data_IF_124693084357
#
_entry.id   IF_124693084357
#
_cell.length_a   1.000
_cell.length_b   1.000
_cell.length_c   1.000
_cell.angle_alpha   90.00
_cell.angle_beta   90.00
_cell.angle_gamma   90.00
#
_symmetry.space_group_name_H-M   'P 1'
#
loop_
_entity.id
_entity.type
_entity.pdbx_description
1 polymer ?
#
# COMPACT_ATOMS: atom_id res chain seq x y z
N UNK A 1 -3.30 12.83 -10.11
CA UNK A 1 -1.71 11.57 -10.10
C UNK A 1 -1.44 11.82 -11.75
N UNK A 2 -0.17 11.87 -11.96
CA UNK A 2 0.31 11.47 -13.39
C UNK A 2 1.13 10.40 -13.20
N UNK A 3 0.78 9.67 -14.50
CA UNK A 3 2.04 8.60 -14.84
C UNK A 3 3.94 8.73 -14.00
N UNK A 4 4.11 9.73 -14.49
CA UNK A 4 5.30 10.34 -14.02
C UNK A 4 5.58 10.14 -12.67
N UNK A 5 4.48 10.64 -11.71
CA UNK A 5 4.67 10.57 -10.24
C UNK A 5 4.72 9.23 -9.73
N UNK A 6 3.89 8.46 -10.55
CA UNK A 6 4.04 6.86 -9.96
C UNK A 6 5.72 6.21 -10.24
N UNK A 7 5.97 6.72 -11.61
CA UNK A 7 7.30 6.06 -12.02
C UNK A 7 8.32 6.36 -11.45
N UNK A 8 8.45 7.66 -10.37
CA UNK A 8 9.12 7.94 -9.69
C UNK A 8 9.38 7.55 -8.54
N UNK A 9 8.01 6.94 -8.09
CA UNK A 9 8.10 6.86 -6.39
C UNK A 9 8.10 5.17 -6.36
N UNK A 10 7.71 4.25 -7.46
CA UNK A 10 8.59 3.59 -8.28
C UNK A 10 10.08 2.91 -7.79
N UNK A 11 10.40 3.74 -8.50
CA UNK A 11 12.24 4.29 -8.92
C UNK A 11 12.72 4.53 -7.25
N UNK A 12 11.93 5.23 -6.61
CA UNK A 12 12.64 5.44 -5.17
C UNK A 12 12.49 4.59 -4.50
N UNK A 13 11.14 3.77 -4.33
CA UNK A 13 11.10 2.49 -3.46
C UNK A 13 12.11 1.22 -3.94
N UNK A 14 12.74 1.25 -5.50
CA UNK A 14 13.37 0.31 -5.21
C UNK A 14 15.00 0.78 -5.12
N UNK A 15 15.36 2.11 -5.11
CA UNK A 15 16.84 2.58 -4.48
C UNK A 15 16.28 2.36 -2.91
N UNK A 16 15.24 2.90 -2.16
CA UNK A 16 15.86 2.18 -0.71
C UNK A 16 15.41 1.06 -0.34
N UNK A 17 15.83 0.33 -1.60
CA UNK A 17 15.71 -1.61 -1.16
C UNK A 17 16.84 -1.89 -1.57
N UNK A 18 17.48 -1.43 -2.29
CA UNK A 18 18.79 -1.79 -2.93
C UNK A 18 19.81 -2.21 -1.84
N UNK A 19 19.60 -2.01 -0.52
CA UNK A 19 20.17 -2.70 0.60
C UNK A 19 19.84 -4.03 1.25
N UNK A 20 18.92 -4.37 1.00
CA UNK A 20 17.79 -6.12 1.30
C UNK A 20 18.55 -6.30 0.34
N UNK A 21 19.76 -7.48 0.82
CA UNK A 21 19.88 -8.95 0.43
C UNK A 21 19.14 -9.90 -0.32
N UNK A 22 19.32 -10.40 -1.79
CA UNK A 22 18.79 -11.06 -2.56
C UNK A 22 18.26 -12.35 -1.50
N UNK A 23 18.41 -12.80 -0.45
CA UNK A 23 18.15 -14.21 0.28
C UNK A 23 16.67 -13.34 0.69
N UNK A 24 16.48 -12.27 0.95
CA UNK A 24 15.31 -12.13 1.79
C UNK A 24 14.18 -11.41 0.77
N UNK A 25 14.46 -11.60 -0.52
CA UNK A 25 13.32 -10.96 -1.71
C UNK A 25 12.55 -11.96 -2.22
N UNK A 26 11.29 -12.00 -1.50
CA UNK A 26 10.26 -13.46 -2.16
C UNK A 26 10.14 -12.98 -3.51
N UNK A 27 10.52 -14.11 -4.11
CA UNK A 27 10.78 -14.01 -6.05
C UNK A 27 9.17 -14.52 -6.23
N UNK A 28 8.60 -13.50 -6.79
CA UNK A 28 7.18 -14.05 -7.99
C UNK A 28 7.75 -14.78 -8.73
N UNK A 29 7.45 -16.56 -9.37
CA UNK A 29 8.09 -17.08 -10.17
C UNK A 29 6.45 -17.64 -10.43
N UNK A 30 6.42 -17.31 -11.89
CA UNK A 30 5.26 -17.82 -12.12
C UNK A 30 5.07 -19.06 -12.30
N UNK A 31 3.85 -19.81 -11.42
CA UNK A 31 3.03 -20.92 -11.50
C UNK A 31 2.53 -21.51 -12.57
N UNK A 32 3.30 -22.56 -13.02
CA UNK A 32 2.98 -23.37 -14.14
C UNK A 32 1.94 -24.14 -13.39
N UNK A 33 0.67 -24.54 -13.77
CA UNK A 33 0.30 -25.89 -13.36
C UNK A 33 -0.62 -26.68 -14.77
N UNK A 34 -0.42 -27.70 -14.67
CA UNK A 34 -0.74 -28.28 -15.91
C UNK A 34 -2.56 -28.28 -15.78
N UNK A 35 -3.13 -28.29 -17.25
CA UNK A 35 -4.38 -28.10 -17.22
C UNK A 35 -5.67 -29.19 -16.60
N UNK A 36 -5.32 -30.15 -15.06
CA UNK A 36 -6.43 -30.94 -14.94
C UNK A 36 -7.98 -30.20 -15.06
N UNK A 37 -8.70 -30.96 -16.05
CA UNK A 37 -9.97 -30.59 -16.08
C UNK A 37 -10.71 -30.42 -15.18
N UNK A 38 -11.09 -29.32 -13.89
CA UNK A 38 -11.77 -28.83 -13.29
C UNK A 38 -13.72 -29.85 -13.53
N UNK A 39 -13.32 -30.74 -12.41
CA UNK A 39 -15.25 -31.47 -12.08
C UNK A 39 -15.16 -29.99 -11.25
N UNK A 40 -16.90 -29.71 -11.66
CA UNK A 40 -17.45 -28.77 -11.15
C UNK A 40 -17.60 -29.01 -9.90
N UNK A 41 -16.74 -27.85 -8.68
CA UNK A 41 -17.08 -27.81 -7.48
C UNK A 41 -18.19 -26.73 -7.12
N UNK A 42 -18.83 -26.97 -6.27
CA UNK A 42 -19.76 -26.13 -6.01
C UNK A 42 -19.21 -24.72 -5.52
N UNK A 43 -20.04 -23.49 -6.38
CA UNK A 43 -19.83 -22.35 -5.93
C UNK A 43 -19.71 -22.49 -5.11
N UNK A 44 -18.10 -21.63 -4.29
CA UNK A 44 -17.35 -21.45 -3.30
C UNK A 44 -17.78 -19.66 -3.29
N UNK A 45 -18.90 -19.47 -3.03
CA UNK A 45 -19.18 -17.94 -2.42
C UNK A 45 -17.97 -17.16 -2.40
N UNK A 46 -17.61 -16.26 -3.07
CA UNK A 46 -16.61 -15.36 -2.92
C UNK A 46 -16.95 -14.71 -1.99
N UNK A 47 -16.10 -15.06 -0.49
CA UNK A 47 -16.57 -14.10 0.78
C UNK A 47 -16.06 -12.53 -0.15
N UNK A 48 -16.95 -12.03 -0.03
CA UNK A 48 -17.10 -10.46 -0.14
C UNK A 48 -15.73 -9.64 0.48
N UNK A 49 -14.28 -9.57 -0.09
CA UNK A 49 -13.34 -9.10 0.46
C UNK A 49 -13.72 -7.54 0.60
N UNK A 50 -13.64 -7.17 2.09
CA UNK A 50 -13.80 -6.39 2.42
C UNK A 50 -12.71 -5.32 1.95
N UNK A 51 -13.49 -4.19 0.79
CA UNK A 51 -12.61 -3.57 0.26
C UNK A 51 -11.74 -2.89 1.04
N UNK A 52 -10.12 -3.53 1.17
CA UNK A 52 -8.85 -2.92 1.83
C UNK A 52 -9.44 -1.43 2.05
N UNK A 53 -8.98 -0.94 2.55
CA UNK A 53 -8.55 0.55 2.97
C UNK A 53 -7.76 1.40 1.89
N UNK A 54 -8.25 1.53 0.49
CA UNK A 54 -7.66 1.57 -0.51
C UNK A 54 -7.47 3.06 -0.76
N UNK A 55 -6.58 3.58 -0.79
CA UNK A 55 -6.21 5.20 -0.44
C UNK A 55 -6.07 6.03 0.89
N UNK A 56 -6.31 5.30 2.09
CA UNK A 56 -5.97 5.63 3.51
C UNK A 56 -4.39 5.82 3.80
N UNK A 57 -3.74 7.06 4.01
CA UNK A 57 -2.77 7.37 4.24
C UNK A 57 -2.60 7.32 5.88
N UNK A 58 -2.09 7.03 6.36
CA UNK A 58 -1.62 7.12 8.25
C UNK A 58 -0.22 7.72 8.06
N UNK A 59 -0.24 8.40 9.17
CA UNK A 59 0.83 9.54 9.26
C UNK A 59 1.36 9.45 10.98
N UNK A 60 2.16 8.85 11.67
CA UNK A 60 2.64 9.02 13.28
C UNK A 60 3.65 10.16 13.60
N UNK A 61 2.82 10.60 14.76
CA UNK A 61 3.18 11.99 14.74
C UNK A 61 3.30 11.83 16.96
N UNK A 62 4.53 11.75 17.46
CA UNK A 62 4.73 11.38 18.75
C UNK A 62 3.75 10.23 19.29
N UNK A 63 3.59 9.34 19.28
CA UNK A 63 2.49 8.73 19.03
C UNK A 63 0.79 8.86 19.20
N UNK A 64 0.47 9.86 18.21
CA UNK A 64 -1.02 9.97 17.42
C UNK A 64 -0.56 9.76 15.95
N UNK A 65 -1.60 8.63 15.45
CA UNK A 65 -2.32 8.55 14.63
C UNK A 65 -3.07 9.22 13.51
N UNK A 66 -2.64 9.92 12.63
CA UNK A 66 -3.64 10.39 11.76
C UNK A 66 -3.79 9.24 10.58
N UNK A 67 -5.29 9.88 10.40
CA UNK A 67 -5.22 8.68 8.96
C UNK A 67 -6.23 9.65 8.15
N UNK A 68 -5.78 9.99 6.81
CA UNK A 68 -6.50 10.54 5.95
C UNK A 68 -7.27 9.35 4.60
N UNK A 69 -7.95 9.61 4.30
CA UNK A 69 -8.89 9.22 3.16
C UNK A 69 -8.25 9.95 1.78
N UNK A 70 -8.95 9.05 1.04
CA UNK A 70 -9.01 9.60 -0.51
C UNK A 70 -9.67 10.71 -0.04
N UNK A 71 -9.00 12.22 -1.02
CA UNK A 71 -10.09 13.75 -1.02
C UNK A 71 -9.91 14.55 0.19
N UNK A 72 -9.39 13.88 1.23
CA UNK A 72 -8.61 14.93 2.67
C UNK A 72 -8.44 15.75 1.85
N UNK A 73 -8.43 16.92 3.05
CA UNK A 73 -7.61 18.58 2.62
C UNK A 73 -6.58 18.28 2.87
N UNK A 74 -5.51 18.89 2.05
CA UNK A 74 -3.74 18.55 2.22
C UNK A 74 -3.71 19.68 3.57
N UNK A 75 -4.30 20.97 3.53
CA UNK A 75 -4.11 22.11 3.84
C UNK A 75 -4.22 21.55 5.69
N UNK A 76 -5.56 20.98 5.67
CA UNK A 76 -5.85 20.78 7.14
C UNK A 76 -5.04 19.67 7.97
N UNK A 77 -4.44 18.47 7.31
CA UNK A 77 -3.24 17.60 7.49
C UNK A 77 -2.36 18.43 7.61
N UNK A 78 -1.68 19.39 7.07
CA UNK A 78 -0.34 19.64 6.93
C UNK A 78 -0.33 20.80 8.52
N UNK A 79 -1.70 21.32 8.32
CA UNK A 79 -1.46 22.70 10.15
C UNK A 79 -1.73 21.30 11.27
N UNK A 80 -2.59 20.18 11.06
CA UNK A 80 -2.35 19.18 12.27
C UNK A 80 -1.00 18.63 12.35
N UNK A 81 0.01 18.62 11.31
CA UNK A 81 1.34 17.72 11.64
C UNK A 81 2.21 18.79 12.00
N UNK A 82 2.25 20.13 11.61
CA UNK A 82 2.94 21.30 12.12
C UNK A 82 1.85 21.85 13.38
N UNK A 83 1.09 21.54 13.80
CA UNK A 83 0.85 22.21 15.36
C UNK A 83 1.57 20.81 16.65
N UNK A 84 1.45 19.83 15.93
CA UNK A 84 2.04 18.54 16.82
C UNK A 84 3.23 18.65 16.97
N UNK A 85 4.04 19.29 15.66
CA UNK A 85 5.28 19.48 15.79
C UNK A 85 5.46 20.49 16.55
N UNK A 86 4.64 21.30 16.65
CA UNK A 86 5.09 23.05 17.62
C UNK A 86 4.30 23.16 18.86
N UNK A 87 3.86 21.74 18.80
CA UNK A 87 3.24 21.60 21.05
C UNK A 87 4.81 20.85 21.78
N UNK A 88 6.07 21.08 20.81
CA UNK A 88 7.10 20.09 21.43
C UNK A 88 8.26 21.10 21.93
#
# INVERSE_FOLDING_TARGET
MSPQQLFRWRRQLREASGGRSQEDEVQFVPAVVDAVVPLPTAHRERKAVRKADSGIIEIEVDGITIRAGPGADTAMIASIVQALKASR
#
